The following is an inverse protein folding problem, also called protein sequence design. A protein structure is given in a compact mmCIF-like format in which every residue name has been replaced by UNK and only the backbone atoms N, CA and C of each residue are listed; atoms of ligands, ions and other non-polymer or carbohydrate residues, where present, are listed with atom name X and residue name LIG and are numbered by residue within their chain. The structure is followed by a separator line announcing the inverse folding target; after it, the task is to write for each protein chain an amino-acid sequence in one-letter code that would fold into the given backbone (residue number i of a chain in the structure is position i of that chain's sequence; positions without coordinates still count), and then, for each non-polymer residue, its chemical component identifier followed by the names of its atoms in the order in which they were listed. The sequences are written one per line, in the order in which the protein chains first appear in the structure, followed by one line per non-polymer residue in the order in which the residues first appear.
data_IF_322323541747
#
_entry.id   IF_322323541747
#
_cell.length_a   1.000
_cell.length_b   1.000
_cell.length_c   1.000
_cell.angle_alpha   90.00
_cell.angle_beta   90.00
_cell.angle_gamma   90.00
#
_symmetry.space_group_name_H-M   'P 1'
#
loop_
_entity.id
_entity.type
_entity.pdbx_description
1 polymer ?
#
# COMPACT_ATOMS: atom_id res chain seq x y z
N UNK A 1 40.01 13.89 -4.52
CA UNK A 1 39.76 12.64 -2.85
C UNK A 1 39.14 11.35 -2.92
N UNK A 2 40.16 10.16 -3.11
CA UNK A 2 39.38 9.26 -3.33
C UNK A 2 38.96 8.53 -2.49
N UNK A 3 39.03 8.70 -0.88
CA UNK A 3 38.49 8.49 0.16
C UNK A 3 36.77 8.90 0.04
N UNK A 4 35.98 9.37 -0.79
CA UNK A 4 34.95 9.37 -0.92
C UNK A 4 34.33 8.33 -1.67
N UNK A 5 35.02 7.99 -2.83
CA UNK A 5 34.85 7.01 -3.56
C UNK A 5 34.52 5.59 -2.99
N UNK A 6 35.43 5.36 -2.09
CA UNK A 6 35.56 4.16 -1.57
C UNK A 6 34.22 3.99 -0.52
N UNK A 7 33.93 5.24 0.28
CA UNK A 7 32.90 4.55 1.25
C UNK A 7 31.70 4.41 0.53
N UNK A 8 31.31 5.52 -0.31
CA UNK A 8 29.85 4.40 -1.31
C UNK A 8 30.41 3.30 -1.33
N UNK A 9 31.57 2.33 -1.99
CA UNK A 9 31.60 1.23 -2.39
C UNK A 9 31.57 0.65 -1.38
N UNK A 10 32.05 0.75 0.19
CA UNK A 10 31.94 -0.01 1.61
C UNK A 10 30.46 -0.02 1.74
N UNK A 11 29.48 0.64 1.64
CA UNK A 11 28.62 1.39 1.84
C UNK A 11 27.41 -0.05 1.20
N UNK A 12 27.41 -0.09 -0.20
CA UNK A 12 27.05 -1.23 -1.26
C UNK A 12 27.80 -2.31 -0.55
N UNK A 13 29.09 -2.93 0.07
CA UNK A 13 29.21 -4.21 0.76
C UNK A 13 28.89 -4.11 1.84
N UNK A 14 27.68 -3.48 2.59
CA UNK A 14 27.44 -4.11 4.01
C UNK A 14 26.62 -4.96 3.42
N UNK A 15 26.33 -6.40 4.37
CA UNK A 15 26.16 -7.40 3.85
C UNK A 15 24.36 -7.57 3.27
N UNK A 16 24.53 -7.71 1.85
CA UNK A 16 23.41 -8.12 1.02
C UNK A 16 22.54 -9.22 1.52
N UNK A 17 23.08 -10.28 2.65
CA UNK A 17 22.50 -11.57 3.33
C UNK A 17 21.55 -11.15 4.50
N UNK A 18 22.28 -10.18 5.30
CA UNK A 18 21.71 -9.94 6.59
C UNK A 18 20.79 -8.71 6.70
N UNK A 19 20.22 -7.87 6.08
CA UNK A 19 19.40 -7.05 5.60
C UNK A 19 17.96 -7.52 4.96
N UNK A 20 18.30 -8.85 4.06
CA UNK A 20 16.94 -9.07 2.89
C UNK A 20 16.64 -9.85 3.73
N UNK A 21 16.76 -10.73 4.42
CA UNK A 21 16.16 -11.57 5.31
C UNK A 21 14.61 -11.21 6.69
N UNK A 22 14.83 -10.00 6.76
CA UNK A 22 14.18 -9.54 7.78
C UNK A 22 12.96 -8.61 7.02
N UNK A 23 13.33 -8.11 5.73
CA UNK A 23 12.07 -7.31 4.37
C UNK A 23 10.92 -8.79 4.44
N UNK A 24 10.66 -8.97 4.98
CA UNK A 24 9.17 -9.99 5.10
C UNK A 24 8.21 -9.40 4.79
N UNK A 25 6.81 -10.25 4.89
CA UNK A 25 5.62 -9.47 4.36
C UNK A 25 5.59 -7.50 4.42
N UNK A 26 6.10 -7.46 5.18
CA UNK A 26 5.94 -5.48 5.00
C UNK A 26 6.79 -5.04 4.61
N UNK A 27 7.68 -5.52 3.79
CA UNK A 27 8.29 -4.91 2.59
C UNK A 27 7.09 -5.05 1.23
N UNK A 28 6.71 -6.40 1.50
CA UNK A 28 5.87 -5.93 -0.08
C UNK A 28 4.64 -5.22 -0.08
N UNK A 29 4.42 -4.93 0.98
CA UNK A 29 3.05 -3.93 1.25
C UNK A 29 3.62 -2.66 0.99
N UNK A 30 4.74 -1.87 0.42
CA UNK A 30 5.15 -1.01 0.74
C UNK A 30 5.71 -0.48 -1.00
N UNK A 31 6.04 -2.02 -1.60
CA UNK A 31 7.41 -1.64 -2.57
C UNK A 31 6.36 -2.87 -3.82
N UNK A 32 6.26 -2.20 -5.21
CA UNK A 32 6.20 -2.88 -6.25
C UNK A 32 7.51 -3.19 -6.55
N UNK A 33 7.54 -4.62 -7.34
CA UNK A 33 8.67 -4.77 -8.21
C UNK A 33 8.48 -4.85 -9.49
N UNK A 34 9.95 -4.16 -10.45
CA UNK A 34 9.16 -3.65 -12.09
C UNK A 34 10.74 -4.32 -12.06
N UNK A 35 10.53 -5.40 -13.15
CA UNK A 35 11.51 -5.48 -14.22
C UNK A 35 11.53 -4.89 -15.40
N UNK A 36 12.65 -4.63 -15.62
CA UNK A 36 13.36 -3.43 -17.48
C UNK A 36 13.30 -4.63 -17.91
N UNK A 37 12.31 -4.87 -19.33
CA UNK A 37 12.78 -5.94 -19.68
C UNK A 37 13.98 -5.63 -21.38
N UNK A 38 14.67 -4.24 -20.90
CA UNK A 38 16.03 -3.91 -21.25
C UNK A 38 17.18 -3.95 -20.27
N UNK A 39 17.05 -3.79 -18.99
CA UNK A 39 18.00 -4.24 -17.90
C UNK A 39 18.86 -5.75 -18.50
N UNK A 40 19.66 -5.69 -19.23
CA UNK A 40 21.13 -7.31 -19.36
C UNK A 40 21.36 -8.17 -18.09
N UNK A 41 21.75 -7.17 -17.20
CA UNK A 41 21.61 -7.83 -15.74
C UNK A 41 20.58 -8.21 -14.97
N UNK A 42 19.19 -8.48 -15.54
CA UNK A 42 17.98 -8.67 -15.40
C UNK A 42 17.69 -8.46 -13.92
N UNK A 43 18.41 -6.79 -13.50
CA UNK A 43 18.02 -6.47 -11.97
C UNK A 43 16.61 -6.39 -11.36
N UNK A 44 15.91 -6.20 -10.59
CA UNK A 44 14.37 -6.29 -10.15
C UNK A 44 14.87 -4.88 -9.56
N UNK A 45 13.87 -3.62 -9.40
CA UNK A 45 13.67 -2.89 -9.06
C UNK A 45 12.11 -2.29 -8.26
N UNK A 46 12.75 -1.68 -6.90
CA UNK A 46 11.83 -1.96 -5.77
C UNK A 46 11.37 -0.71 -5.79
N UNK A 47 9.78 -0.02 -6.46
CA UNK A 47 9.77 1.09 -6.69
C UNK A 47 8.09 1.37 -5.36
N UNK A 48 8.63 2.01 -4.82
CA UNK A 48 7.01 2.73 -3.71
C UNK A 48 5.63 2.53 -4.31
N UNK A 49 4.92 1.74 -3.58
CA UNK A 49 3.51 1.90 -4.14
C UNK A 49 3.18 3.42 -3.80
N UNK A 50 2.52 3.72 -4.54
CA UNK A 50 1.80 5.29 -4.44
C UNK A 50 0.50 5.15 -3.35
N UNK A 51 0.22 6.31 -2.54
CA UNK A 51 -0.37 6.43 -1.41
C UNK A 51 -1.97 5.95 -2.24
N UNK A 52 -1.80 6.46 -2.79
CA UNK A 52 -4.01 6.23 -3.56
C UNK A 52 -4.02 5.07 -4.01
N UNK A 53 -3.15 3.91 -3.94
CA UNK A 53 -3.08 2.45 -4.00
C UNK A 53 -3.74 1.73 -2.55
N UNK A 54 -3.59 2.36 -1.24
CA UNK A 54 -3.39 2.02 -0.32
C UNK A 54 -4.88 1.87 -0.06
N UNK A 55 -5.54 1.43 0.26
CA UNK A 55 -6.68 1.27 1.51
C UNK A 55 -6.47 1.89 2.38
N UNK A 56 -7.48 2.82 2.97
CA UNK A 56 -7.46 3.64 4.12
C UNK A 56 -7.72 2.96 5.47
N UNK A 57 -7.95 2.53 5.25
CA UNK A 57 -8.86 1.37 6.44
C UNK A 57 -7.53 -0.11 6.60
N UNK A 58 -7.21 -0.38 5.59
CA UNK A 58 -6.55 -2.06 5.82
C UNK A 58 -4.79 -1.46 5.74
N UNK A 59 -4.67 -0.34 5.42
CA UNK A 59 -3.29 0.09 5.45
C UNK A 59 -2.51 -0.80 4.11
N UNK A 60 -2.88 -1.16 3.24
CA UNK A 60 -2.32 -2.36 2.46
C UNK A 60 -2.77 -1.69 1.01
N UNK A 61 -2.11 -1.97 0.00
CA UNK A 61 -2.62 -2.11 -1.25
C UNK A 61 -4.11 -2.86 -1.28
N UNK A 62 -5.27 -2.33 -2.23
CA UNK A 62 -6.26 -2.30 -2.84
C UNK A 62 -6.02 -3.63 -3.58
N UNK A 63 -6.81 -4.69 -3.67
CA UNK A 63 -7.35 -5.75 -4.41
C UNK A 63 -8.11 -5.66 -5.20
N UNK A 64 -9.60 -5.01 -4.61
CA UNK A 64 -10.95 -4.71 -4.78
C UNK A 64 -11.14 -3.65 -4.55
N UNK A 65 -10.85 -3.08 -5.26
CA UNK A 65 -11.14 -0.99 -4.81
C UNK A 65 -12.37 -0.29 -5.62
N UNK A 66 -13.14 -0.39 -4.28
CA UNK A 66 -14.51 -0.03 -4.98
C UNK A 66 -14.92 1.85 -4.19
N UNK A 67 -15.46 2.64 -4.64
CA UNK A 67 -15.48 4.06 -4.14
C UNK A 67 -16.68 3.99 -3.93
N UNK A 68 -16.82 4.89 -2.27
CA UNK A 68 -17.89 5.58 -2.25
C UNK A 68 -18.40 6.68 -2.55
N UNK A 69 -19.63 7.24 -2.45
CA UNK A 69 -20.16 8.61 -2.43
C UNK A 69 -19.89 9.89 -2.42
N UNK A 70 -18.89 10.02 -1.54
CA UNK A 70 -18.06 10.81 -0.96
C UNK A 70 -16.79 10.98 -1.78
N UNK A 71 -16.75 9.77 -2.68
CA UNK A 71 -14.93 9.79 -3.30
C UNK A 71 -14.20 9.12 -2.91
N UNK A 72 -14.34 8.62 -2.14
CA UNK A 72 -13.03 7.72 -0.95
C UNK A 72 -13.44 6.69 -1.66
N UNK A 73 -11.76 5.87 -2.11
CA UNK A 73 -11.27 4.28 -2.55
C UNK A 73 -11.09 3.22 -1.44
N UNK A 74 -12.14 2.47 -1.03
CA UNK A 74 -11.28 1.47 0.17
C UNK A 74 -11.46 -0.10 -0.46
N UNK A 75 -10.89 -0.71 -0.03
CA UNK A 75 -10.85 -2.51 -0.12
C UNK A 75 -12.07 -3.07 0.20
N UNK A 76 -12.82 -3.36 -0.86
CA UNK A 76 -14.05 -4.03 -0.74
C UNK A 76 -14.29 -4.43 0.51
N UNK A 77 -13.52 -5.77 0.85
CA UNK A 77 -14.29 -6.51 1.54
C UNK A 77 -14.42 -5.83 3.65
N UNK A 78 -13.39 -4.51 3.55
CA UNK A 78 -13.04 -3.62 4.64
C UNK A 78 -14.41 -2.84 4.23
N UNK A 79 -14.35 -2.09 3.89
CA UNK A 79 -15.55 -0.50 3.68
C UNK A 79 -17.38 -1.60 4.12
N UNK A 80 -17.20 -2.38 3.31
CA UNK A 80 -18.99 -3.32 3.01
C UNK A 80 -18.81 -3.89 4.51
N UNK A 81 -17.56 -4.67 5.31
CA UNK A 81 -17.79 -5.00 6.78
C UNK A 81 -18.37 -4.21 7.74
N UNK A 82 -17.59 -2.70 7.25
CA UNK A 82 -17.78 -1.61 8.20
C UNK A 82 -19.40 -0.94 8.21
N UNK A 83 -19.67 -0.75 7.09
CA UNK A 83 -21.43 -0.35 6.74
C UNK A 83 -22.10 -1.74 7.77
N UNK A 84 -21.64 -2.79 7.27
CA UNK A 84 -22.68 -4.04 7.87
C UNK A 84 -22.71 -3.90 9.40
N UNK A 85 -21.06 -3.13 9.90
CA UNK A 85 -20.98 -3.52 11.33
C UNK A 85 -22.16 -2.53 12.08
N UNK A 86 -21.60 -0.98 11.31
CA UNK A 86 -22.63 0.46 11.82
C UNK A 86 -23.83 -0.16 11.96
N UNK A 87 -24.60 -0.39 10.60
CA UNK A 87 -25.95 -1.03 10.77
C UNK A 87 -26.41 -1.61 11.93
N UNK A 88 -25.88 -2.69 11.89
CA UNK A 88 -25.99 -3.51 12.49
C UNK A 88 -26.18 -3.38 14.34
N UNK A 89 -25.17 -2.47 14.41
CA UNK A 89 -25.42 -1.61 15.77
C UNK A 89 -26.33 -0.18 16.09
N UNK A 90 -27.01 -0.30 14.77
CA UNK A 90 -27.93 1.04 14.66
C UNK A 90 -27.42 2.39 14.74
N UNK A 91 -26.45 2.46 14.25
CA UNK A 91 -25.33 3.65 14.58
C UNK A 91 -25.63 4.40 12.80
N UNK A 92 -24.93 5.48 13.01
CA UNK A 92 -24.68 6.29 11.52
C UNK A 92 -23.70 5.11 10.59
N UNK A 93 -23.61 5.53 9.32
CA UNK A 93 -22.91 4.89 8.49
C UNK A 93 -21.83 6.05 8.40
N UNK A 94 -20.99 6.03 8.66
CA UNK A 94 -19.84 7.00 8.12
C UNK A 94 -18.72 6.59 7.11
N UNK A 95 -18.42 7.32 6.72
CA UNK A 95 -16.69 7.09 6.11
C UNK A 95 -15.61 7.00 7.23
N UNK A 96 -14.94 5.80 6.63
CA UNK A 96 -13.96 6.00 7.68
C UNK A 96 -12.57 6.86 7.60
N UNK A 97 -12.93 7.32 6.09
CA UNK A 97 -11.15 8.00 5.97
C UNK A 97 -11.44 10.00 6.51
N UNK A 98 -12.73 10.05 6.45
CA UNK A 98 -13.23 11.50 6.38
C UNK A 98 -14.14 11.87 7.31
N UNK A 99 -14.54 10.58 7.99
CA UNK A 99 -15.71 10.30 9.61
C UNK A 99 -16.69 11.34 8.81
N UNK A 100 -17.40 11.65 7.82
CA UNK A 100 -18.34 12.00 7.10
C UNK A 100 -19.42 11.42 7.32
N UNK A 101 -20.87 12.03 7.43
CA UNK A 101 -22.06 10.61 6.85
C UNK A 101 -21.78 10.38 5.61
N UNK A 102 -22.41 8.77 5.50
CA UNK A 102 -22.55 8.42 4.11
C UNK A 102 -23.95 8.33 3.48
N UNK A 103 -24.55 9.63 2.67
CA UNK A 103 -25.49 9.44 2.39
C UNK A 103 -25.97 8.18 1.95
N UNK A 104 -25.70 7.39 1.35
CA UNK A 104 -26.14 5.92 0.42
C UNK A 104 -24.94 5.19 0.64
N UNK A 105 -25.29 4.10 0.82
CA UNK A 105 -24.52 2.82 0.91
C UNK A 105 -24.00 2.42 -0.34
N UNK A 106 -24.08 2.66 -1.20
CA UNK A 106 -23.88 2.24 -2.68
C UNK A 106 -22.34 1.99 -3.27
N UNK A 107 -21.52 1.44 -2.81
CA UNK A 107 -20.73 0.55 -3.47
C UNK A 107 -20.15 1.07 -5.25
N UNK A 108 -19.15 1.55 -5.64
CA UNK A 108 -19.07 1.54 -7.04
C UNK A 108 -17.77 1.21 -7.28
N UNK A 109 -17.31 0.16 -8.81
CA UNK A 109 -16.27 -0.47 -9.12
C UNK A 109 -15.85 -0.14 -10.05
#
# INVERSE_FOLDING_TARGET
SSANRLAIQALVRGSRGDYGQRWGEGAARCFSLESDPFDEDETVRLTPIPECFICPMSQTPMEDPVMTVDGCVYERSYIEQWIRHRQQKRLRVTSPATNTELPSHRLVS
#
